data_IF_416439588856
#
_entry.id   IF_416439588856
#
_cell.length_a   1.000
_cell.length_b   1.000
_cell.length_c   1.000
_cell.angle_alpha   90.00
_cell.angle_beta   90.00
_cell.angle_gamma   90.00
#
_symmetry.space_group_name_H-M   'P 1'
#
loop_
_entity.id
_entity.type
_entity.pdbx_description
1 polymer ?
#
# COMPACT_ATOMS: atom_id res chain seq x y z
N UNK A 1 -4.15 22.24 13.79
CA UNK A 1 -5.14 21.07 13.08
C UNK A 1 -3.46 20.27 12.28
N UNK A 2 -3.83 19.04 12.98
CA UNK A 2 -2.98 17.82 12.52
C UNK A 2 -3.68 16.61 12.78
N UNK A 3 -4.66 16.12 12.30
CA UNK A 3 -5.14 14.94 11.62
C UNK A 3 -4.99 14.70 10.41
N UNK A 4 -3.96 14.15 10.42
CA UNK A 4 -3.57 13.07 8.60
C UNK A 4 -1.88 12.31 8.86
N UNK A 5 -1.93 11.46 9.73
CA UNK A 5 -0.90 10.10 9.10
C UNK A 5 -1.42 9.16 10.01
N UNK A 6 -3.01 8.25 9.81
CA UNK A 6 -2.69 7.11 9.52
C UNK A 6 -2.39 6.78 8.13
N UNK A 7 -0.96 6.35 8.15
CA UNK A 7 -0.49 5.32 7.06
C UNK A 7 -1.49 4.58 6.98
N UNK A 8 -1.30 4.18 6.09
CA UNK A 8 -2.57 2.86 5.20
C UNK A 8 -2.32 1.40 6.13
N UNK A 9 -1.14 1.32 6.66
CA UNK A 9 -0.47 0.28 7.36
C UNK A 9 -0.85 0.14 8.52
N UNK A 10 -1.14 1.69 9.56
CA UNK A 10 -1.93 1.93 10.89
C UNK A 10 -3.44 1.16 10.88
N UNK A 11 -4.44 1.37 9.54
CA UNK A 11 -5.57 0.76 9.01
C UNK A 11 -5.64 -0.29 9.30
N UNK A 12 -5.02 -0.94 8.36
CA UNK A 12 -4.91 -2.29 7.79
C UNK A 12 -4.62 -3.15 9.19
N UNK A 13 -3.41 -2.88 10.27
CA UNK A 13 -3.10 -3.32 11.22
C UNK A 13 -4.03 -3.20 12.54
N UNK A 14 -4.89 -2.02 12.71
CA UNK A 14 -6.17 -2.03 13.65
C UNK A 14 -7.16 -2.95 12.68
N UNK A 15 -7.46 -3.35 11.61
CA UNK A 15 -8.39 -4.57 11.00
C UNK A 15 -7.75 -5.73 11.40
N UNK A 16 -6.24 -5.81 11.18
CA UNK A 16 -6.02 -7.29 11.92
C UNK A 16 -6.57 -7.31 12.75
N UNK A 17 -5.86 -6.81 13.85
CA UNK A 17 -5.80 -6.66 15.42
C UNK A 17 -7.25 -6.66 16.08
N UNK A 18 -8.38 -6.23 15.18
CA UNK A 18 -9.59 -5.90 15.67
C UNK A 18 -10.14 -7.16 15.12
N UNK A 19 -9.84 -8.25 14.38
CA UNK A 19 -10.28 -9.64 13.77
C UNK A 19 -9.90 -10.64 14.78
N UNK A 20 -8.95 -10.25 14.70
CA UNK A 20 -7.80 -11.45 15.56
C UNK A 20 -8.38 -11.40 17.39
N UNK A 21 -8.72 -10.15 17.89
CA UNK A 21 -9.51 -9.77 19.10
C UNK A 21 -10.78 -10.45 19.26
N UNK A 22 -11.39 -10.63 18.51
CA UNK A 22 -13.05 -10.90 17.94
C UNK A 22 -12.78 -12.52 18.07
N UNK A 23 -11.82 -13.32 17.55
CA UNK A 23 -11.45 -14.67 17.67
C UNK A 23 -11.48 -15.03 18.77
N UNK A 24 -10.39 -14.36 19.62
CA UNK A 24 -10.15 -14.42 21.04
C UNK A 24 -11.47 -14.12 21.76
N UNK A 25 -12.12 -13.65 21.75
CA UNK A 25 -13.60 -13.87 22.71
C UNK A 25 -14.87 -14.50 22.70
N UNK A 26 -14.69 -15.88 21.95
CA UNK A 26 -15.48 -16.74 21.32
C UNK A 26 -15.10 -17.84 22.41
N UNK A 27 -16.03 -18.29 23.06
CA UNK A 27 -15.38 -19.65 24.10
C UNK A 27 -14.56 -20.71 23.82
N UNK A 28 -13.31 -20.67 24.74
CA UNK A 28 -11.63 -21.37 24.87
C UNK A 28 -12.02 -22.36 24.49
N UNK A 29 -11.83 -23.36 23.37
CA UNK A 29 -11.57 -24.77 23.02
C UNK A 29 -10.52 -25.29 23.23
N UNK A 30 -9.23 -24.57 22.87
CA UNK A 30 -7.69 -25.07 23.35
C UNK A 30 -7.15 -24.18 23.30
N UNK A 31 -6.49 -24.04 24.41
CA UNK A 31 -4.92 -23.25 25.27
C UNK A 31 -4.25 -23.32 23.90
N UNK A 32 -4.34 -24.17 23.02
CA UNK A 32 -3.25 -23.84 21.24
C UNK A 32 -3.46 -22.94 20.72
N UNK A 33 -5.05 -22.63 20.77
CA UNK A 33 -5.07 -21.91 19.52
C UNK A 33 -4.87 -20.12 20.30
N UNK A 34 -5.24 -19.58 21.68
CA UNK A 34 -4.89 -18.34 22.26
C UNK A 34 -3.24 -18.65 22.35
N UNK A 35 -2.48 -19.41 22.37
CA UNK A 35 -0.96 -19.37 22.23
C UNK A 35 -0.48 -18.82 20.70
N UNK A 36 -1.18 -19.63 19.83
CA UNK A 36 -0.89 -19.42 18.39
C UNK A 36 -1.70 -18.44 17.57
N UNK A 37 -2.45 -17.55 18.37
CA UNK A 37 -3.07 -16.29 18.16
C UNK A 37 -1.53 -15.23 18.98
N UNK A 38 -1.76 -15.57 19.89
CA UNK A 38 -0.38 -14.43 20.41
C UNK A 38 0.60 -14.46 20.10
N UNK A 39 0.99 -15.68 19.46
CA UNK A 39 2.48 -15.85 18.09
C UNK A 39 2.21 -14.39 16.92
N UNK A 40 1.09 -15.34 16.74
CA UNK A 40 0.34 -14.24 15.29
C UNK A 40 0.51 -12.48 15.41
N UNK A 41 0.03 -12.58 16.79
CA UNK A 41 -0.17 -10.73 16.76
C UNK A 41 1.52 -10.42 17.37
N UNK A 42 2.31 -11.20 17.66
CA UNK A 42 4.19 -10.85 17.99
C UNK A 42 4.11 -10.78 16.69
N UNK A 43 4.46 -11.54 15.55
CA UNK A 43 4.99 -11.40 14.07
C UNK A 43 4.52 -10.31 13.76
N UNK A 44 2.99 -10.33 12.95
CA UNK A 44 2.68 -8.52 13.25
C UNK A 44 3.41 -7.45 13.39
N UNK A 45 3.51 -7.28 14.91
CA UNK A 45 4.36 -6.30 15.06
C UNK A 45 5.48 -6.10 14.65
N UNK A 46 6.34 -7.15 15.07
CA UNK A 46 7.14 -7.39 14.08
C UNK A 46 7.75 -6.63 12.46
N UNK A 47 6.56 -7.23 11.93
CA UNK A 47 6.69 -6.75 10.50
C UNK A 47 6.34 -5.57 10.66
N UNK A 48 5.22 -4.66 11.55
CA UNK A 48 5.42 -3.14 11.18
C UNK A 48 6.15 -2.82 11.72
N UNK A 49 7.12 -2.92 12.64
CA UNK A 49 8.45 -2.27 13.13
C UNK A 49 9.42 -2.36 11.96
N UNK A 50 9.62 -3.45 11.46
CA UNK A 50 10.59 -3.29 9.98
C UNK A 50 9.57 -2.38 8.96
N UNK A 51 8.63 -2.55 8.65
CA UNK A 51 7.74 -1.94 7.65
C UNK A 51 8.05 -0.21 7.87
N UNK A 52 7.94 -0.11 9.32
CA UNK A 52 8.67 1.89 10.28
C UNK A 52 9.46 2.02 9.89
N UNK A 53 10.79 1.11 10.09
CA UNK A 53 12.65 1.21 9.57
C UNK A 53 12.20 1.87 8.05
N UNK A 54 11.96 1.18 7.23
CA UNK A 54 11.70 1.11 5.98
C UNK A 54 10.91 2.38 5.20
N UNK A 55 9.67 2.56 5.84
CA UNK A 55 9.09 4.09 5.63
C UNK A 55 9.62 5.08 5.96
N UNK A 56 10.90 5.21 7.12
CA UNK A 56 11.50 6.82 7.37
C UNK A 56 12.39 6.62 6.40
N UNK A 57 12.78 5.94 5.36
CA UNK A 57 13.39 6.31 4.28
C UNK A 57 12.99 6.93 2.76
N UNK A 58 13.49 8.08 2.98
CA UNK A 58 12.77 9.62 2.18
C UNK A 58 12.96 8.61 0.90
N UNK A 59 13.33 8.19 0.66
CA UNK A 59 13.81 6.88 -0.64
C UNK A 59 12.76 5.84 -1.14
N UNK A 60 12.50 5.32 -0.07
CA UNK A 60 11.23 4.45 0.12
C UNK A 60 10.23 5.41 -0.60
N UNK A 61 9.83 4.30 -1.75
CA UNK A 61 8.46 4.33 -2.02
C UNK A 61 7.04 3.93 -2.07
N UNK A 62 7.29 2.32 -1.07
CA UNK A 62 6.38 1.55 -0.29
C UNK A 62 5.15 2.74 0.20
N UNK A 63 5.52 3.75 1.03
CA UNK A 63 4.27 4.43 1.28
C UNK A 63 3.14 5.15 0.59
N UNK A 64 3.73 5.28 -0.91
CA UNK A 64 2.98 6.07 -1.52
C UNK A 64 1.89 5.22 -2.72
N UNK A 65 2.33 4.05 -2.34
CA UNK A 65 1.06 3.11 -2.92
C UNK A 65 -0.27 2.64 -3.26
N UNK A 66 -0.63 3.18 -4.60
CA UNK A 66 -2.13 3.26 -4.24
C UNK A 66 -2.64 2.89 -5.35
N UNK A 67 -4.33 2.19 -5.95
CA UNK A 67 -4.64 1.63 -6.64
C UNK A 67 -5.84 2.55 -7.15
N UNK A 68 -5.82 2.88 -8.67
CA UNK A 68 -6.59 3.57 -9.39
C UNK A 68 -7.22 2.89 -10.29
N UNK A 69 -6.30 2.64 -11.48
CA UNK A 69 -6.25 2.03 -12.51
C UNK A 69 -5.34 0.61 -12.69
N UNK A 70 -4.52 0.90 -12.17
CA UNK A 70 -3.32 -0.43 -12.42
C UNK A 70 -4.16 -1.51 -11.22
N UNK A 71 -3.84 -2.84 -11.49
CA UNK A 71 -3.64 -3.90 -11.06
C UNK A 71 -3.82 -3.83 -9.50
N UNK A 72 -2.81 -3.09 -9.30
CA UNK A 72 -1.86 -3.21 -7.47
C UNK A 72 -1.82 -1.62 -6.91
N UNK A 73 -0.61 -1.48 -6.77
CA UNK A 73 -0.18 0.03 -6.17
C UNK A 73 0.21 0.70 -7.03
N UNK A 74 0.59 0.54 -8.03
CA UNK A 74 1.59 1.40 -8.90
C UNK A 74 1.37 2.40 -9.37
N UNK A 75 -0.09 2.68 -9.18
CA UNK A 75 -0.56 4.27 -9.56
C UNK A 75 0.05 5.52 -8.93
N UNK A 76 -0.41 5.29 -7.31
CA UNK A 76 0.70 5.77 -6.19
C UNK A 76 1.81 5.73 -6.11
N UNK A 77 2.79 4.30 -6.78
CA UNK A 77 4.39 4.94 -6.93
C UNK A 77 4.78 5.83 -8.33
N UNK A 78 3.60 5.51 -9.56
CA UNK A 78 4.07 6.21 -10.61
C UNK A 78 4.27 7.69 -10.26
N UNK A 79 3.06 8.06 -9.44
CA UNK A 79 2.56 9.51 -9.26
C UNK A 79 3.61 10.26 -8.45
N UNK A 80 4.14 9.42 -7.09
CA UNK A 80 5.55 10.01 -6.13
C UNK A 80 6.90 10.00 -7.48
N UNK A 81 6.92 8.56 -8.30
CA UNK A 81 8.37 8.88 -8.93
C UNK A 81 8.19 10.25 -9.65
N UNK A 82 7.10 10.03 -10.35
CA UNK A 82 7.21 11.38 -11.30
C UNK A 82 7.20 12.96 -10.94
N UNK A 83 6.34 12.72 -9.59
CA UNK A 83 6.39 14.22 -8.82
C UNK A 83 7.91 14.81 -8.43
N UNK A 84 8.84 13.37 -8.18
CA UNK A 84 10.02 13.79 -7.50
C UNK A 84 11.37 14.16 -8.30
N UNK A 85 10.60 13.97 -9.90
CA UNK A 85 11.89 13.54 -11.05
C UNK A 85 11.32 14.49 -12.13
N UNK A 86 10.25 15.21 -11.81
CA UNK A 86 9.79 16.27 -12.95
C UNK A 86 9.16 17.07 -12.59
N UNK A 87 9.25 18.29 -12.99
CA UNK A 87 8.34 19.73 -12.61
C UNK A 87 7.11 20.16 -13.43
N UNK A 88 7.01 19.57 -14.42
CA UNK A 88 5.74 19.32 -15.32
C UNK A 88 5.44 18.38 -15.97
N UNK A 89 4.28 18.14 -16.67
CA UNK A 89 3.84 17.09 -17.54
C UNK A 89 4.42 16.95 -19.05
N UNK A 90 4.53 15.82 -19.07
CA UNK A 90 5.03 15.26 -20.33
C UNK A 90 4.36 14.28 -20.95
N UNK A 91 5.39 13.41 -21.99
CA UNK A 91 4.75 11.96 -22.21
C UNK A 91 5.21 11.00 -21.58
N UNK A 92 4.96 9.69 -21.29
CA UNK A 92 4.73 8.42 -21.13
C UNK A 92 4.77 7.43 -21.85
N UNK A 93 5.74 6.71 -22.06
CA UNK A 93 5.62 5.35 -22.98
C UNK A 93 5.21 4.63 -21.79
N UNK A 94 4.36 3.10 -22.32
CA UNK A 94 4.30 2.50 -21.52
C UNK A 94 4.16 1.19 -22.46
N UNK A 95 5.18 0.02 -22.19
CA UNK A 95 5.35 -1.18 -22.87
C UNK A 95 4.94 -2.09 -22.19
N UNK A 96 4.27 -3.04 -23.40
CA UNK A 96 3.10 -4.41 -22.54
C UNK A 96 2.13 -4.03 -21.67
N UNK A 97 1.21 -2.88 -22.52
CA UNK A 97 0.08 -2.89 -22.25
C UNK A 97 -0.68 -3.96 -22.50
N UNK A 98 -1.73 -4.19 -21.81
CA UNK A 98 -3.19 -4.92 -21.78
C UNK A 98 -4.44 -4.39 -22.51
N UNK A 99 -5.45 -4.93 -22.11
CA UNK A 99 -6.94 -4.44 -22.99
C UNK A 99 -7.14 -2.61 -22.94
N UNK A 100 -6.05 -1.69 -22.23
CA UNK A 100 -6.11 -0.84 -21.95
C UNK A 100 -6.58 -0.12 -20.61
N UNK A 101 -7.27 -1.44 -19.32
CA UNK A 101 -8.18 -0.96 -18.65
C UNK A 101 -7.06 -0.30 -17.60
N UNK A 102 -6.14 -1.55 -17.58
CA UNK A 102 -5.20 -1.62 -16.20
C UNK A 102 -4.05 -1.35 -16.54
N UNK A 103 -3.63 -0.42 -16.53
CA UNK A 103 -2.22 0.32 -17.22
C UNK A 103 -1.59 1.23 -15.85
N UNK A 104 -0.26 1.20 -15.85
CA UNK A 104 0.43 1.98 -15.11
C UNK A 104 0.36 3.79 -14.99
N UNK A 105 0.60 4.05 -16.66
CA UNK A 105 0.82 5.34 -17.37
C UNK A 105 -1.24 5.65 -17.34
N UNK A 106 -2.10 5.63 -16.61
CA UNK A 106 -3.43 5.40 -17.14
C UNK A 106 -3.87 6.62 -15.86
N UNK A 107 -3.33 6.48 -14.96
CA UNK A 107 -3.48 7.41 -13.95
C UNK A 107 -2.78 9.15 -14.06
N UNK A 108 -1.63 9.04 -15.24
CA UNK A 108 -0.56 10.10 -15.79
C UNK A 108 -1.80 10.64 -16.55
N UNK A 109 -2.51 9.67 -17.41
CA UNK A 109 -2.95 10.30 -18.80
C UNK A 109 -4.14 10.99 -18.33
N UNK A 110 -4.44 10.48 -17.76
CA UNK A 110 -5.84 11.35 -16.70
C UNK A 110 -5.68 12.67 -15.90
N UNK A 111 -4.26 12.38 -15.46
CA UNK A 111 -3.76 13.91 -14.91
C UNK A 111 -3.27 15.23 -15.92
N UNK A 112 -3.48 14.74 -17.67
CA UNK A 112 -3.25 15.55 -18.32
C UNK A 112 -1.72 15.27 -19.08
N UNK A 113 -1.08 13.95 -18.78
CA UNK A 113 -0.03 13.68 -19.18
C UNK A 113 -0.29 13.22 -20.51
N UNK A 114 0.47 13.30 -21.61
CA UNK A 114 0.65 12.34 -22.68
C UNK A 114 0.94 11.16 -22.78
N UNK A 115 0.08 9.79 -23.01
CA UNK A 115 0.41 9.04 -22.97
C UNK A 115 0.90 7.99 -24.58
N UNK A 116 1.75 7.24 -24.67
CA UNK A 116 2.15 6.20 -25.61
C UNK A 116 1.80 4.99 -25.36
N UNK A 117 0.98 4.39 -25.47
CA UNK A 117 1.18 2.54 -25.12
C UNK A 117 1.02 1.75 -26.43
N UNK A 118 3.12 0.61 -26.01
CA UNK A 118 3.23 -0.32 -27.45
C UNK A 118 2.86 -1.96 -26.27
#
# INVERSE_FOLDING_TARGET
ASRCAMSIGGKARQKILSSLRSLLGSPPQSMLLQETVGELVRHTDQLTDVISVINRNEKSLSKYGKQVFSQSDEDGITLEIVQRLFDRKGVVVEIGVGDGIENNSLVLLALGWRAVWV
#
